data_IF_354065279185
#
_entry.id   IF_354065279185
#
_cell.length_a   1.000
_cell.length_b   1.000
_cell.length_c   1.000
_cell.angle_alpha   90.00
_cell.angle_beta   90.00
_cell.angle_gamma   90.00
#
_symmetry.space_group_name_H-M   'P 1'
#
loop_
_entity.id
_entity.type
_entity.pdbx_description
1 polymer ?
#
# COMPACT_ATOMS: atom_id res chain seq x y z
N UNK A 1 -13.02 -5.71 20.08
CA UNK A 1 -12.78 -5.46 19.06
C UNK A 1 -12.79 -3.99 18.28
N UNK A 2 -11.24 -3.45 17.94
CA UNK A 2 -10.89 -2.45 18.02
C UNK A 2 -10.82 -1.73 17.00
N UNK A 3 -12.50 -1.40 16.59
CA UNK A 3 -12.34 -0.53 15.13
C UNK A 3 -11.57 0.47 15.08
N UNK A 4 -10.35 -0.09 14.13
CA UNK A 4 -9.46 0.60 13.74
C UNK A 4 -10.08 2.25 13.24
N UNK A 5 -9.51 3.34 13.62
CA UNK A 5 -9.81 4.55 12.53
C UNK A 5 -10.24 5.00 11.21
N UNK A 6 -11.09 4.86 11.23
CA UNK A 6 -11.89 5.35 9.45
C UNK A 6 -10.80 5.63 8.41
N UNK A 7 -9.68 6.37 8.74
CA UNK A 7 -8.87 7.28 7.97
C UNK A 7 -7.74 6.00 7.80
N UNK A 8 -7.00 5.54 9.02
CA UNK A 8 -6.00 4.39 8.97
C UNK A 8 -6.63 3.63 7.81
N UNK A 9 -7.82 3.14 7.58
CA UNK A 9 -8.31 1.92 6.05
C UNK A 9 -8.09 2.40 5.17
N UNK A 10 -8.49 3.95 4.76
CA UNK A 10 -8.57 4.87 3.74
C UNK A 10 -7.12 5.09 3.19
N UNK A 11 -6.28 5.38 4.60
CA UNK A 11 -4.75 5.34 4.00
C UNK A 11 -4.19 4.51 3.57
N UNK A 12 -4.09 3.05 3.94
CA UNK A 12 -4.00 1.90 3.55
C UNK A 12 -3.91 1.19 2.21
N UNK A 13 -5.51 1.65 1.78
CA UNK A 13 -5.90 1.34 0.65
C UNK A 13 -5.70 2.27 -0.62
N UNK A 14 -4.83 3.69 -0.18
CA UNK A 14 -4.36 4.43 -1.29
C UNK A 14 -2.85 3.72 -1.54
N UNK A 15 -2.35 3.57 -0.74
CA UNK A 15 -0.69 2.88 -0.36
C UNK A 15 -1.07 1.39 -0.94
N UNK A 16 -2.03 0.69 -1.08
CA UNK A 16 -2.23 -0.53 -1.55
C UNK A 16 -2.20 -0.39 -3.19
N UNK A 17 -3.22 0.44 -3.29
CA UNK A 17 -3.50 0.52 -5.18
C UNK A 17 -2.22 1.78 -5.64
N UNK A 18 -1.53 2.78 -5.21
CA UNK A 18 0.01 3.03 -5.45
C UNK A 18 0.85 1.46 -5.52
N UNK A 19 0.96 1.11 -4.38
CA UNK A 19 1.79 0.21 -4.43
C UNK A 19 1.17 -1.03 -6.25
N UNK A 20 0.45 -1.26 -6.15
CA UNK A 20 -0.26 -2.05 -7.34
C UNK A 20 0.51 -1.65 -8.77
N UNK A 21 0.09 0.24 -8.78
CA UNK A 21 0.51 0.87 -9.86
C UNK A 21 1.99 0.95 -10.24
N UNK A 22 3.04 1.12 -8.42
CA UNK A 22 4.43 0.96 -8.98
C UNK A 22 5.17 -0.61 -9.10
N UNK A 23 4.32 -1.78 -8.77
CA UNK A 23 4.57 -3.01 -9.39
C UNK A 23 3.91 -3.54 -10.85
N UNK A 24 2.94 -2.95 -11.43
CA UNK A 24 2.98 -2.73 -12.70
C UNK A 24 3.50 -1.51 -13.48
N UNK A 25 3.88 -0.59 -13.61
CA UNK A 25 4.65 0.08 -14.58
C UNK A 25 5.93 0.31 -13.94
N UNK A 26 6.26 0.10 -13.32
CA UNK A 26 8.01 -0.53 -12.54
C UNK A 26 8.68 -1.80 -12.47
N UNK A 27 7.42 -3.13 -12.71
CA UNK A 27 7.88 -4.07 -13.36
C UNK A 27 8.40 -4.35 -11.85
N UNK A 28 8.34 -3.95 -10.96
CA UNK A 28 8.10 -4.38 -9.60
C UNK A 28 7.74 -5.52 -8.85
N UNK A 29 8.76 -6.85 -8.87
CA UNK A 29 7.54 -7.68 -8.25
C UNK A 29 8.02 -7.46 -6.29
N UNK A 30 8.87 -7.08 -5.59
CA UNK A 30 9.02 -7.38 -4.84
C UNK A 30 7.87 -6.12 -4.13
N UNK A 31 6.78 -7.01 -3.26
CA UNK A 31 6.12 -6.15 -2.27
C UNK A 31 6.76 -5.54 -1.50
N UNK A 32 7.94 -5.33 -0.59
CA UNK A 32 8.14 -4.76 0.38
C UNK A 32 8.87 -3.22 -0.21
N UNK A 33 9.73 -3.75 -1.52
CA UNK A 33 10.52 -2.33 -2.00
C UNK A 33 9.00 -1.63 -2.81
N UNK A 34 8.06 -1.74 -3.19
CA UNK A 34 6.63 -1.35 -3.94
C UNK A 34 6.13 -0.92 -2.90
N UNK A 35 5.61 -1.35 -1.47
CA UNK A 35 5.07 -0.49 -0.71
C UNK A 35 6.19 0.36 -0.18
N UNK A 36 7.35 0.41 -0.19
CA UNK A 36 8.22 1.53 0.29
C UNK A 36 8.40 2.89 -0.70
N UNK A 37 7.92 2.17 -1.69
CA UNK A 37 8.27 2.91 -3.16
C UNK A 37 6.58 4.05 -2.57
N UNK A 38 5.83 3.40 -2.71
CA UNK A 38 4.02 3.74 -2.45
C UNK A 38 3.95 4.66 -1.26
N UNK A 39 4.28 4.25 0.27
CA UNK A 39 4.26 5.32 1.28
C UNK A 39 5.18 6.27 1.36
N UNK A 40 6.64 5.97 0.28
CA UNK A 40 7.10 7.43 0.48
C UNK A 40 6.52 8.20 -0.44
N UNK A 41 6.03 7.92 -1.81
CA UNK A 41 5.44 8.67 -2.58
C UNK A 41 3.98 9.40 -1.69
N UNK A 42 3.35 8.71 -0.96
CA UNK A 42 2.22 8.95 0.16
C UNK A 42 2.65 10.12 1.10
N UNK A 43 3.97 10.13 1.58
CA UNK A 43 4.60 11.32 2.55
C UNK A 43 3.81 10.50 3.78
N UNK A 44 4.05 9.05 3.65
CA UNK A 44 3.57 8.19 5.08
C UNK A 44 4.56 7.63 5.06
N UNK A 45 5.19 7.04 6.49
CA UNK A 45 6.25 5.98 7.21
C UNK A 45 5.43 4.55 6.96
N UNK A 46 6.03 4.18 6.71
CA UNK A 46 5.93 2.43 6.34
C UNK A 46 5.24 1.98 7.32
N UNK A 47 5.31 2.23 8.63
CA UNK A 47 4.87 1.74 9.83
C UNK A 47 3.72 2.11 10.42
N UNK A 48 2.99 2.93 10.06
CA UNK A 48 1.39 3.64 10.52
C UNK A 48 0.51 2.89 9.48
N UNK A 49 0.37 2.34 8.18
CA UNK A 49 -0.59 1.90 7.17
C UNK A 49 0.18 1.21 6.55
N UNK A 50 0.97 0.02 6.55
CA UNK A 50 1.25 -0.94 5.76
C UNK A 50 -0.19 -1.97 5.15
N UNK A 51 -0.14 -1.74 3.88
CA UNK A 51 -1.44 -2.90 3.15
C UNK A 51 -0.73 -4.52 3.42
N UNK A 52 -1.87 -5.44 3.23
CA UNK A 52 -0.80 -7.04 3.36
C UNK A 52 -1.20 -7.15 1.85
N UNK A 53 -0.38 -8.37 1.52
CA UNK A 53 0.33 -8.54 -0.02
C UNK A 53 -1.03 -8.62 -1.03
N UNK A 54 -2.31 -9.45 -0.08
CA UNK A 54 -3.46 -9.75 -0.75
C UNK A 54 -4.31 -8.47 -0.96
N UNK A 55 -4.05 -7.33 -0.10
CA UNK A 55 -4.65 -6.11 -0.48
C UNK A 55 -4.15 -4.91 -1.43
N UNK A 56 -2.67 -5.54 -2.21
CA UNK A 56 -2.15 -5.18 -2.94
C UNK A 56 -2.40 -5.60 -4.34
N UNK A 57 -2.79 -7.37 -4.51
CA UNK A 57 -3.20 -8.21 -4.95
C UNK A 57 -4.04 -7.64 -5.83
N UNK A 58 -5.39 -7.72 -4.62
CA UNK A 58 -7.14 -6.94 -4.95
C UNK A 58 -6.48 -5.63 -5.94
N UNK A 59 -6.07 -4.70 -5.48
CA UNK A 59 -5.48 -3.77 -6.83
C UNK A 59 -4.75 -3.87 -7.99
N UNK A 60 -4.23 -4.56 -8.21
CA UNK A 60 -3.53 -5.44 -9.20
C UNK A 60 -4.80 -5.50 -9.95
N UNK A 61 -5.84 -6.54 -9.83
CA UNK A 61 -6.96 -7.09 -10.42
C UNK A 61 -7.44 -5.53 -10.86
#
# INVERSE_FOLDING_TARGET
>A
MIKKPRSETKLRYLIAHETAKIMAEEGIKDYRLAKSKAANRLGQSLQTCLPSNSEVEAALL
#
